data_IF_342283618309
#
_entry.id   IF_342283618309
#
_cell.length_a   1.000
_cell.length_b   1.000
_cell.length_c   1.000
_cell.angle_alpha   90.00
_cell.angle_beta   90.00
_cell.angle_gamma   90.00
#
_symmetry.space_group_name_H-M   'P 1'
#
loop_
_entity.id
_entity.type
_entity.pdbx_description
1 polymer ?
#
# COMPACT_ATOMS: atom_id res chain seq x y z
N UNK A 1 36.77 1.78 56.23
CA UNK A 1 36.52 0.40 55.13
C UNK A 1 37.40 0.58 54.09
N UNK A 2 37.87 -0.59 54.08
CA UNK A 2 38.75 -0.81 52.77
C UNK A 2 38.16 -0.86 51.44
N UNK A 3 38.39 -0.08 50.70
CA UNK A 3 37.83 0.53 49.18
C UNK A 3 37.99 -0.68 48.20
N UNK A 4 37.05 -1.60 47.95
CA UNK A 4 37.19 -2.47 46.50
C UNK A 4 37.13 -1.71 45.14
N UNK A 5 38.13 -2.08 44.35
CA UNK A 5 37.89 -2.37 42.74
C UNK A 5 36.11 -2.16 42.63
N UNK A 6 36.32 -1.29 41.52
CA UNK A 6 34.49 -1.05 40.93
C UNK A 6 34.17 -2.55 40.20
N UNK A 7 32.97 -2.80 40.19
CA UNK A 7 32.41 -4.14 40.16
C UNK A 7 32.40 -4.17 38.28
N UNK A 8 32.35 -3.26 37.92
CA UNK A 8 33.01 -3.44 36.35
C UNK A 8 34.79 -3.65 35.81
N UNK A 9 35.73 -3.01 36.80
CA UNK A 9 36.98 -3.27 36.72
C UNK A 9 37.11 -4.80 37.17
N UNK A 10 36.38 -5.19 38.26
CA UNK A 10 36.68 -6.61 38.47
C UNK A 10 36.12 -7.50 37.26
N UNK A 11 34.50 -7.40 36.81
CA UNK A 11 34.25 -8.26 35.73
C UNK A 11 35.47 -8.28 34.88
N UNK A 12 35.70 -7.49 33.95
CA UNK A 12 36.22 -7.05 32.59
C UNK A 12 38.05 -7.82 33.08
N UNK A 13 38.45 -7.46 34.48
CA UNK A 13 39.43 -8.44 34.65
C UNK A 13 39.69 -10.10 35.06
N UNK A 14 38.01 -10.68 35.23
CA UNK A 14 37.97 -11.70 35.36
C UNK A 14 37.62 -12.62 33.47
N UNK A 15 36.61 -11.16 32.90
CA UNK A 15 37.00 -12.04 31.45
C UNK A 15 38.16 -11.77 30.51
N UNK A 16 38.86 -10.93 31.24
CA UNK A 16 39.83 -10.57 29.92
C UNK A 16 41.34 -11.83 30.83
N UNK A 17 41.32 -12.26 31.85
CA UNK A 17 42.42 -13.00 32.49
C UNK A 17 41.95 -14.14 33.03
N UNK A 18 40.86 -14.63 33.04
CA UNK A 18 39.73 -15.51 34.06
C UNK A 18 39.77 -15.11 34.99
N UNK A 19 38.75 -16.12 35.84
CA UNK A 19 38.46 -15.55 37.34
C UNK A 19 39.55 -15.58 38.23
N UNK A 20 40.30 -16.60 38.43
CA UNK A 20 41.07 -16.76 39.77
C UNK A 20 42.41 -15.50 39.29
N UNK A 21 42.43 -15.45 38.36
CA UNK A 21 43.25 -14.38 38.35
C UNK A 21 43.27 -12.82 37.54
N UNK A 22 41.84 -13.11 37.59
CA UNK A 22 41.41 -11.67 37.72
C UNK A 22 40.71 -10.79 38.93
N UNK A 23 40.80 -11.94 40.00
CA UNK A 23 40.24 -11.15 41.25
C UNK A 23 42.01 -11.48 42.23
N UNK A 24 42.98 -11.55 41.85
CA UNK A 24 44.44 -11.47 42.16
C UNK A 24 44.61 -10.74 42.19
N UNK A 25 44.76 -10.08 40.29
CA UNK A 25 44.82 -8.55 39.84
C UNK A 25 44.28 -7.65 40.66
N UNK A 26 42.52 -7.69 41.16
CA UNK A 26 42.15 -6.67 41.42
C UNK A 26 41.79 -6.35 42.62
N UNK A 27 42.59 -7.42 43.54
CA UNK A 27 43.04 -7.03 44.85
C UNK A 27 44.64 -6.18 44.92
N UNK A 28 45.29 -6.77 43.95
CA UNK A 28 46.73 -5.56 43.79
C UNK A 28 46.11 -4.80 43.54
N UNK A 29 45.31 -4.33 42.70
CA UNK A 29 45.08 -2.86 42.13
C UNK A 29 44.41 -2.23 43.39
N UNK A 30 43.31 -2.71 44.22
CA UNK A 30 42.81 -2.02 45.29
C UNK A 30 43.81 -1.84 46.52
N UNK A 31 45.14 -2.40 46.28
CA UNK A 31 46.13 -2.54 47.60
C UNK A 31 46.68 -1.38 47.25
N UNK A 32 46.99 -0.85 45.53
CA UNK A 32 47.74 0.11 44.91
C UNK A 32 47.32 1.53 44.74
N UNK A 33 45.56 1.64 45.42
CA UNK A 33 45.05 2.65 45.37
C UNK A 33 44.29 2.85 44.22
N UNK A 34 43.80 1.90 43.18
CA UNK A 34 43.68 2.25 41.63
C UNK A 34 42.58 1.84 41.74
N UNK A 35 41.00 2.20 41.78
CA UNK A 35 39.50 1.62 42.20
C UNK A 35 39.08 1.36 41.19
N UNK A 36 39.42 2.53 39.62
CA UNK A 36 38.42 2.47 38.75
C UNK A 36 39.41 2.26 37.20
N UNK A 37 38.73 2.26 36.01
CA UNK A 37 39.27 1.98 34.58
C UNK A 37 40.28 3.58 34.94
N UNK A 38 39.33 4.66 34.96
CA UNK A 38 40.11 6.01 34.61
C UNK A 38 41.21 6.18 35.42
N UNK A 39 41.93 5.83 36.70
CA UNK A 39 42.52 5.52 37.46
C UNK A 39 44.19 5.15 36.44
N UNK A 40 43.38 3.93 35.66
CA UNK A 40 44.98 3.20 34.83
C UNK A 40 44.89 4.61 33.49
N UNK A 41 46.23 5.35 34.47
CA UNK A 41 46.28 5.97 33.15
C UNK A 41 47.59 5.29 31.89
N UNK A 42 47.98 5.79 31.48
CA UNK A 42 48.65 4.80 29.99
C UNK A 42 49.96 4.12 30.44
N UNK A 43 50.18 4.68 31.52
CA UNK A 43 51.54 4.49 31.91
C UNK A 43 51.41 3.65 33.17
N UNK A 44 51.74 2.56 33.25
CA UNK A 44 51.61 1.80 34.80
C UNK A 44 53.11 1.52 35.08
N UNK A 45 53.21 2.02 35.82
CA UNK A 45 54.66 0.94 36.70
C UNK A 45 55.05 -0.13 36.78
N UNK A 46 55.92 -0.40 36.46
CA UNK A 46 56.88 -1.65 35.97
C UNK A 46 56.60 -2.35 37.52
N UNK A 47 56.61 -1.90 38.26
CA UNK A 47 56.68 -2.56 39.92
C UNK A 47 55.44 -3.29 39.75
N UNK A 48 54.40 -2.35 39.54
CA UNK A 48 52.86 -2.86 39.76
C UNK A 48 52.66 -3.83 38.46
N UNK A 49 52.88 -4.04 36.89
CA UNK A 49 52.97 -4.95 36.27
C UNK A 49 53.53 -6.45 36.63
N UNK A 50 55.17 -6.15 37.38
CA UNK A 50 55.41 -7.15 38.35
C UNK A 50 54.75 -7.86 38.86
N UNK A 51 53.92 -7.48 40.38
CA UNK A 51 53.36 -7.86 40.88
C UNK A 51 52.17 -8.59 40.52
N UNK A 52 51.59 -7.56 39.42
CA UNK A 52 50.24 -8.71 38.80
C UNK A 52 50.86 -9.79 38.15
N UNK A 53 52.00 -10.20 38.16
CA UNK A 53 52.42 -11.15 37.25
C UNK A 53 51.68 -11.56 35.72
N UNK A 54 52.08 -10.61 34.87
CA UNK A 54 51.33 -10.05 33.35
C UNK A 54 52.43 -9.40 32.55
N UNK A 55 52.45 -9.72 31.46
CA UNK A 55 53.25 -8.33 30.61
C UNK A 55 52.80 -7.67 29.73
N UNK A 56 53.59 -6.59 30.19
CA UNK A 56 53.39 -4.98 29.92
C UNK A 56 52.55 -4.96 28.71
N UNK A 57 52.42 -5.61 27.98
CA UNK A 57 51.81 -5.57 26.11
C UNK A 57 50.36 -6.38 26.57
N UNK A 58 50.28 -7.29 27.28
CA UNK A 58 49.05 -8.18 27.59
C UNK A 58 48.36 -7.08 28.80
N UNK A 59 48.67 -6.30 28.90
CA UNK A 59 47.67 -5.42 30.23
C UNK A 59 47.29 -4.30 29.01
N UNK A 60 48.21 -3.32 28.43
CA UNK A 60 48.05 -2.57 27.42
C UNK A 60 47.17 -2.99 26.64
N UNK A 61 47.10 -4.37 25.95
CA UNK A 61 46.05 -4.81 25.24
C UNK A 61 44.61 -4.65 26.08
N UNK A 62 44.92 -4.89 27.50
CA UNK A 62 43.78 -4.95 28.21
C UNK A 62 42.97 -3.73 28.50
N UNK A 63 43.51 -2.52 28.86
CA UNK A 63 43.64 -0.95 28.69
C UNK A 63 42.68 -0.09 27.33
N UNK A 64 43.38 -0.97 26.15
CA UNK A 64 43.03 -0.41 24.84
C UNK A 64 41.58 -1.42 24.42
N UNK A 65 41.01 -2.27 25.10
CA UNK A 65 39.90 -3.14 25.04
C UNK A 65 38.51 -3.05 25.87
N UNK A 66 39.06 -2.85 26.98
CA UNK A 66 38.23 -2.59 28.21
C UNK A 66 38.23 -0.72 28.45
N UNK A 67 39.86 -0.34 28.79
CA UNK A 67 39.75 0.96 29.14
C UNK A 67 39.06 2.29 29.29
N UNK A 68 39.83 3.21 29.42
CA UNK A 68 38.67 4.38 29.10
C UNK A 68 38.65 4.66 27.95
N UNK A 69 39.83 4.68 27.00
CA UNK A 69 39.75 5.00 25.20
C UNK A 69 38.67 4.22 24.97
N UNK A 70 38.65 2.57 25.24
CA UNK A 70 37.54 2.01 24.45
C UNK A 70 36.18 2.31 24.50
N UNK A 71 36.02 3.14 25.93
CA UNK A 71 34.51 3.35 26.48
C UNK A 71 34.38 4.65 25.84
N UNK A 72 35.39 5.72 25.02
CA UNK A 72 35.19 7.13 25.03
C UNK A 72 34.57 6.45 23.17
N UNK A 73 35.77 5.79 22.68
CA UNK A 73 35.19 5.33 20.93
C UNK A 73 33.76 4.83 21.06
N UNK A 74 33.26 3.40 22.31
CA UNK A 74 32.44 3.52 22.27
C UNK A 74 31.03 4.61 22.81
N UNK A 75 31.30 5.31 23.24
CA UNK A 75 30.15 6.40 23.46
C UNK A 75 30.38 7.47 21.88
N UNK A 76 31.24 7.40 21.21
CA UNK A 76 31.41 8.85 19.99
C UNK A 76 30.15 7.83 19.12
N UNK A 77 30.67 5.89 19.19
CA UNK A 77 29.87 5.98 17.75
C UNK A 77 28.24 5.00 18.42
N UNK A 78 28.27 5.31 19.46
CA UNK A 78 26.41 5.57 20.13
C UNK A 78 26.07 6.87 19.63
N UNK A 79 26.79 7.89 19.98
CA UNK A 79 26.01 9.28 19.57
C UNK A 79 26.24 9.48 18.07
N UNK A 80 26.61 9.13 17.12
CA UNK A 80 27.28 9.00 15.87
C UNK A 80 25.67 8.05 15.42
N UNK A 81 25.40 6.66 15.88
CA UNK A 81 24.57 5.75 15.56
C UNK A 81 22.92 6.60 16.37
N UNK A 82 22.83 7.40 17.27
CA UNK A 82 21.98 7.99 17.37
C UNK A 82 21.10 9.16 16.89
N UNK A 83 22.39 9.48 16.72
CA UNK A 83 22.07 11.13 15.11
C UNK A 83 21.41 10.16 13.95
N UNK A 84 22.21 9.00 13.51
CA UNK A 84 21.35 8.56 12.64
C UNK A 84 20.15 7.81 12.51
N UNK A 85 19.47 7.31 13.74
CA UNK A 85 18.55 6.63 13.96
C UNK A 85 17.03 7.52 14.03
N UNK A 86 17.85 8.96 14.51
CA UNK A 86 16.90 10.32 14.51
C UNK A 86 16.67 10.88 13.20
N UNK A 87 17.74 10.79 12.09
CA UNK A 87 17.44 10.63 10.82
C UNK A 87 16.73 9.85 10.22
N UNK A 88 16.77 8.77 10.47
CA UNK A 88 15.78 7.51 9.78
C UNK A 88 14.83 7.81 9.88
N UNK A 89 14.01 8.58 11.42
CA UNK A 89 12.62 8.56 12.40
C UNK A 89 12.02 9.74 11.34
N UNK A 90 12.64 10.60 11.02
CA UNK A 90 12.17 11.52 10.67
C UNK A 90 12.15 11.63 8.82
N UNK A 91 12.81 10.71 8.29
CA UNK A 91 12.70 10.42 6.91
C UNK A 91 11.38 9.25 6.70
N UNK A 92 11.32 8.16 7.45
CA UNK A 92 9.95 7.47 7.95
C UNK A 92 9.10 8.59 7.87
N UNK A 93 9.05 9.20 8.92
CA UNK A 93 7.63 10.79 9.06
C UNK A 93 7.79 10.94 7.40
N UNK A 94 8.17 11.59 6.99
CA UNK A 94 7.75 11.99 5.42
C UNK A 94 7.53 11.01 4.76
N UNK A 95 8.10 9.58 4.74
CA UNK A 95 7.17 9.17 3.53
C UNK A 95 6.13 8.65 4.12
N UNK A 96 5.61 8.30 5.58
CA UNK A 96 3.97 7.58 5.83
C UNK A 96 3.23 9.24 5.39
N UNK A 97 3.36 10.79 5.94
CA UNK A 97 2.72 11.47 5.63
C UNK A 97 2.67 11.11 3.56
N UNK A 98 3.51 11.40 2.80
CA UNK A 98 3.43 11.21 1.75
C UNK A 98 2.28 9.51 0.62
N UNK A 99 2.52 8.43 1.76
CA UNK A 99 1.60 7.36 1.58
C UNK A 99 0.50 7.84 1.83
N UNK A 100 0.04 8.39 3.42
CA UNK A 100 -1.35 8.90 3.35
C UNK A 100 -1.90 10.18 2.23
N UNK A 101 -0.95 10.90 1.59
CA UNK A 101 -1.57 11.66 0.95
C UNK A 101 -2.04 11.23 -0.33
N UNK A 102 -0.94 9.92 -0.64
CA UNK A 102 -1.62 9.08 -1.94
C UNK A 102 -2.67 8.01 -1.68
N UNK A 103 -3.09 7.83 -0.45
CA UNK A 103 -4.24 7.26 -0.30
C UNK A 103 -5.37 7.90 0.02
N UNK A 104 -5.56 9.42 0.71
CA UNK A 104 -6.41 10.19 0.79
C UNK A 104 -6.62 10.87 -0.90
N UNK A 105 -5.73 11.15 -1.31
CA UNK A 105 -6.09 11.46 -3.35
C UNK A 105 -6.55 10.36 -3.51
N UNK A 106 -6.26 8.94 -3.95
CA UNK A 106 -6.94 8.43 -4.41
C UNK A 106 -8.35 7.58 -4.00
N UNK A 107 -8.50 7.75 -3.02
CA UNK A 107 -9.97 7.66 -2.34
C UNK A 107 -10.71 8.61 -3.27
N UNK A 108 -10.61 9.92 -2.88
CA UNK A 108 -11.34 11.32 -3.77
C UNK A 108 -11.66 10.91 -5.10
N UNK A 109 -10.66 10.14 -5.59
CA UNK A 109 -10.67 10.28 -7.58
C UNK A 109 -11.66 8.86 -7.57
N UNK A 110 -11.35 7.78 -7.04
CA UNK A 110 -12.27 6.83 -6.38
C UNK A 110 -13.72 7.30 -6.54
N UNK A 111 -13.70 7.77 -5.87
CA UNK A 111 -15.19 8.37 -5.04
C UNK A 111 -16.26 9.13 -6.01
N UNK A 112 -14.95 10.27 -7.16
CA UNK A 112 -15.52 11.01 -8.00
C UNK A 112 -16.06 9.86 -9.03
N UNK A 113 -15.22 9.04 -9.85
CA UNK A 113 -15.62 7.79 -10.75
C UNK A 113 -16.54 7.23 -10.35
N UNK A 114 -16.89 6.74 -8.71
CA UNK A 114 -18.35 5.53 -8.57
C UNK A 114 -19.39 6.81 -8.99
N UNK A 115 -19.14 8.12 -8.58
CA UNK A 115 -21.11 9.33 -8.33
C UNK A 115 -20.91 9.27 -10.06
N UNK A 116 -19.92 9.20 -10.84
CA UNK A 116 -20.46 9.51 -12.48
C UNK A 116 -20.83 8.30 -13.20
N UNK A 117 -19.85 6.92 -12.69
CA UNK A 117 -20.75 5.62 -12.79
C UNK A 117 -22.21 5.24 -12.70
N UNK A 118 -22.58 5.90 -11.06
CA UNK A 118 -23.81 5.57 -10.45
C UNK A 118 -24.81 6.49 -11.92
N UNK A 119 -24.46 7.77 -12.03
CA UNK A 119 -25.34 8.98 -12.72
C UNK A 119 -25.87 8.33 -13.89
N UNK A 120 -24.23 7.58 -14.67
CA UNK A 120 -24.60 7.02 -16.14
C UNK A 120 -25.36 5.93 -16.43
N UNK A 121 -25.54 4.47 -14.60
CA UNK A 121 -25.79 3.60 -14.68
C UNK A 121 -27.74 4.18 -14.56
N UNK A 122 -28.47 5.28 -13.65
CA UNK A 122 -29.08 5.57 -13.11
C UNK A 122 -30.28 6.37 -15.08
N UNK A 123 -28.89 6.92 -15.38
CA UNK A 123 -29.89 7.40 -17.30
C UNK A 123 -30.32 6.41 -18.11
N UNK A 124 -29.49 5.28 -17.65
CA UNK A 124 -29.43 4.27 -18.65
C UNK A 124 -30.64 3.76 -18.24
N UNK A 125 -30.47 3.21 -17.20
CA UNK A 125 -31.66 2.95 -16.62
C UNK A 125 -33.39 3.27 -17.07
N UNK A 126 -33.08 4.06 -16.85
CA UNK A 126 -34.33 4.91 -16.80
C UNK A 126 -34.56 5.26 -18.28
N UNK A 127 -33.69 5.14 -19.20
CA UNK A 127 -33.89 5.46 -20.75
C UNK A 127 -35.01 3.86 -21.51
N UNK A 128 -33.71 2.57 -20.53
CA UNK A 128 -34.19 1.34 -21.35
C UNK A 128 -35.70 1.47 -20.50
N UNK A 129 -36.14 1.24 -19.61
CA UNK A 129 -37.61 1.90 -18.99
C UNK A 129 -38.22 2.37 -19.54
N UNK A 130 -38.19 3.92 -20.23
CA UNK A 130 -38.83 4.50 -21.09
C UNK A 130 -39.31 3.65 -22.35
N UNK A 131 -37.93 3.65 -22.76
CA UNK A 131 -38.43 2.55 -24.34
C UNK A 131 -38.90 1.44 -23.90
N UNK A 132 -38.78 0.50 -22.83
CA UNK A 132 -40.06 -0.57 -22.87
C UNK A 132 -41.28 -0.25 -22.66
N UNK A 133 -41.76 1.23 -21.53
CA UNK A 133 -42.74 1.24 -21.86
C UNK A 133 -43.64 2.14 -23.14
N UNK A 134 -43.00 2.36 -23.96
CA UNK A 134 -42.86 3.64 -25.18
C UNK A 134 -43.11 3.14 -26.59
N UNK A 135 -42.95 1.65 -26.81
CA UNK A 135 -42.45 1.49 -27.77
C UNK A 135 -42.65 0.08 -28.00
N UNK A 136 -43.21 -0.65 -28.57
CA UNK A 136 -43.83 -2.04 -29.80
C UNK A 136 -41.71 -3.10 -29.59
N UNK A 137 -41.72 -3.92 -29.47
CA UNK A 137 -39.86 -4.04 -29.55
C UNK A 137 -39.52 -4.45 -30.97
N UNK A 138 -40.91 -4.76 -31.97
CA UNK A 138 -41.00 -4.73 -33.20
C UNK A 138 -40.66 -3.86 -33.91
N UNK A 139 -41.58 -2.30 -33.51
CA UNK A 139 -41.36 -0.98 -34.26
C UNK A 139 -39.99 -0.53 -34.01
N UNK A 140 -39.94 0.50 -35.40
CA UNK A 140 -38.53 1.63 -35.48
C UNK A 140 -39.03 2.41 -34.40
N UNK A 141 -38.04 3.02 -34.45
CA UNK A 141 -38.10 4.21 -33.37
C UNK A 141 -38.30 5.58 -34.22
N UNK A 142 -39.19 6.69 -33.78
CA UNK A 142 -39.70 7.65 -34.80
C UNK A 142 -38.35 8.79 -34.43
N UNK A 143 -38.45 9.73 -35.45
CA UNK A 143 -37.57 10.74 -35.20
C UNK A 143 -37.93 11.70 -33.74
N UNK A 144 -38.59 11.87 -32.82
CA UNK A 144 -38.76 12.61 -32.40
C UNK A 144 -38.71 12.07 -30.78
N UNK A 145 -38.77 10.60 -30.90
CA UNK A 145 -38.22 9.55 -29.83
C UNK A 145 -36.84 9.73 -29.86
N UNK A 146 -36.21 9.16 -31.21
CA UNK A 146 -34.71 9.02 -31.43
C UNK A 146 -33.85 10.30 -31.11
N UNK A 147 -34.71 11.53 -31.03
CA UNK A 147 -33.22 12.76 -30.43
C UNK A 147 -34.19 12.53 -28.69
N UNK A 148 -35.02 12.65 -28.34
CA UNK A 148 -34.93 12.46 -27.01
C UNK A 148 -33.96 11.33 -26.57
N UNK A 149 -33.77 10.00 -26.74
CA UNK A 149 -33.14 9.23 -26.00
C UNK A 149 -31.70 9.57 -26.76
N UNK A 150 -31.33 10.13 -27.91
CA UNK A 150 -29.94 10.25 -28.06
C UNK A 150 -29.92 10.86 -27.26
N UNK A 151 -30.03 12.73 -26.83
CA UNK A 151 -29.36 12.91 -25.85
C UNK A 151 -29.45 12.73 -24.35
N UNK A 152 -30.23 11.76 -23.78
CA UNK A 152 -29.69 10.87 -22.70
C UNK A 152 -28.63 9.99 -22.96
N UNK A 153 -28.80 9.34 -23.94
CA UNK A 153 -27.63 8.37 -23.84
C UNK A 153 -25.87 9.63 -24.00
N UNK A 154 -26.26 10.02 -24.86
CA UNK A 154 -25.05 11.09 -24.80
C UNK A 154 -24.59 11.46 -23.68
N UNK A 155 -25.04 11.82 -22.65
CA UNK A 155 -25.40 12.46 -21.64
C UNK A 155 -24.60 11.25 -20.43
N UNK A 156 -24.94 9.81 -20.91
CA UNK A 156 -24.76 8.51 -20.07
C UNK A 156 -23.22 8.60 -20.35
N UNK A 157 -23.45 8.56 -22.22
CA UNK A 157 -21.32 8.66 -22.54
C UNK A 157 -20.62 9.62 -21.67
N UNK A 158 -20.95 10.90 -22.02
CA UNK A 158 -19.97 11.95 -20.96
C UNK A 158 -19.84 11.61 -19.60
N UNK A 159 -20.50 11.15 -19.27
CA UNK A 159 -20.63 10.93 -17.80
C UNK A 159 -19.46 9.58 -17.31
N UNK A 160 -19.35 8.76 -18.99
CA UNK A 160 -18.38 7.38 -18.02
C UNK A 160 -17.53 7.99 -18.80
N UNK A 161 -16.94 9.02 -19.95
CA UNK A 161 -16.02 9.55 -20.14
C UNK A 161 -15.12 10.31 -19.16
N UNK A 162 -16.09 11.03 -18.17
CA UNK A 162 -15.73 11.51 -16.55
C UNK A 162 -15.33 10.36 -15.78
N UNK A 163 -15.83 9.94 -15.71
CA UNK A 163 -15.55 8.53 -14.70
C UNK A 163 -14.47 7.72 -15.13
N UNK A 164 -13.99 7.53 -16.84
CA UNK A 164 -13.00 7.29 -17.09
C UNK A 164 -11.74 8.02 -16.64
N UNK A 165 -11.38 9.42 -16.70
CA UNK A 165 -10.99 10.37 -16.58
C UNK A 165 -10.37 10.23 -14.57
N UNK A 166 -10.96 9.79 -14.26
CA UNK A 166 -10.76 9.83 -12.63
C UNK A 166 -10.40 9.01 -11.87
N UNK A 167 -10.37 7.40 -12.99
CA UNK A 167 -10.66 6.18 -12.46
C UNK A 167 -9.47 4.98 -13.95
N UNK A 168 -8.37 5.36 -12.79
CA UNK A 168 -7.11 4.12 -13.12
C UNK A 168 -7.19 2.93 -13.63
N UNK A 169 -8.28 2.32 -13.16
CA UNK A 169 -8.77 0.53 -13.06
C UNK A 169 -9.09 0.38 -13.90
N UNK A 170 -10.65 0.41 -14.12
CA UNK A 170 -11.46 0.76 -15.62
C UNK A 170 -11.78 1.51 -16.53
N UNK A 171 -10.62 2.58 -16.55
CA UNK A 171 -10.40 3.69 -17.81
C UNK A 171 -10.96 3.01 -19.10
N UNK A 172 -10.43 2.26 -19.36
CA UNK A 172 -9.97 1.39 -20.90
C UNK A 172 -11.65 1.12 -20.96
N UNK A 173 -12.28 -0.12 -20.86
CA UNK A 173 -13.56 -0.30 -20.35
C UNK A 173 -14.66 0.74 -19.98
N UNK A 174 -14.63 1.88 -19.25
CA UNK A 174 -15.62 3.12 -19.45
C UNK A 174 -15.68 4.11 -20.57
N UNK A 175 -13.82 3.86 -21.08
CA UNK A 175 -13.95 4.60 -22.68
C UNK A 175 -14.62 3.80 -23.58
N UNK A 176 -14.77 2.03 -23.52
CA UNK A 176 -15.41 1.49 -24.95
C UNK A 176 -16.78 1.60 -24.73
N UNK A 177 -17.13 1.12 -23.04
CA UNK A 177 -18.59 1.72 -23.10
C UNK A 177 -19.50 3.40 -23.35
N UNK A 178 -18.45 4.13 -23.23
CA UNK A 178 -18.94 5.42 -23.78
C UNK A 178 -18.83 5.71 -25.28
N UNK A 179 -17.54 5.06 -25.82
CA UNK A 179 -17.91 4.69 -27.02
C UNK A 179 -18.82 3.94 -28.03
N UNK A 180 -19.43 3.10 -27.18
CA UNK A 180 -20.81 2.10 -27.55
C UNK A 180 -21.73 2.83 -27.33
N UNK A 181 -21.84 3.63 -26.99
CA UNK A 181 -23.43 4.20 -26.21
C UNK A 181 -23.36 5.53 -27.78
N UNK A 182 -22.27 5.86 -27.99
CA UNK A 182 -21.93 6.75 -28.90
C UNK A 182 -22.49 6.46 -30.20
N UNK A 183 -21.91 4.94 -30.41
CA UNK A 183 -22.06 4.21 -31.59
C UNK A 183 -23.44 3.92 -31.99
N UNK A 184 -24.19 3.69 -30.74
CA UNK A 184 -25.68 3.86 -30.13
C UNK A 184 -26.76 4.60 -31.03
N UNK A 185 -26.36 5.91 -30.71
CA UNK A 185 -26.63 6.87 -30.64
C UNK A 185 -26.63 6.92 -32.42
N UNK A 186 -25.25 7.00 -33.22
CA UNK A 186 -25.17 7.13 -34.54
C UNK A 186 -26.16 6.11 -35.19
N UNK A 187 -26.49 4.91 -35.13
CA UNK A 187 -27.02 3.88 -35.48
C UNK A 187 -28.70 3.82 -35.07
N UNK A 188 -28.88 4.75 -34.07
CA UNK A 188 -30.13 4.56 -32.93
C UNK A 188 -31.68 4.38 -34.39
N UNK A 189 -31.76 4.98 -35.57
CA UNK A 189 -33.06 5.18 -36.18
C UNK A 189 -33.20 4.10 -37.09
N UNK A 190 -31.73 3.42 -37.25
CA UNK A 190 -31.89 1.85 -37.98
C UNK A 190 -32.35 0.38 -37.50
N UNK A 191 -32.34 0.68 -35.93
CA UNK A 191 -32.69 0.09 -35.35
C UNK A 191 -33.99 0.09 -34.87
N UNK A 192 -34.61 -1.25 -34.52
CA UNK A 192 -36.18 -1.64 -34.12
C UNK A 192 -35.96 -1.33 -32.47
N UNK A 193 -36.93 -1.01 -31.67
CA UNK A 193 -36.96 -0.50 -30.37
C UNK A 193 -36.10 -1.69 -29.39
N UNK A 194 -36.79 -3.19 -29.76
CA UNK A 194 -36.00 -4.84 -29.20
C UNK A 194 -34.34 -4.54 -29.40
N UNK A 195 -34.20 -4.11 -30.76
CA UNK A 195 -32.47 -3.91 -30.62
C UNK A 195 -31.73 -3.04 -29.99
N UNK A 196 -32.59 -1.72 -29.87
CA UNK A 196 -31.92 -0.75 -29.10
C UNK A 196 -32.04 -1.06 -27.40
N UNK A 197 -33.61 -1.96 -27.09
CA UNK A 197 -32.85 -2.62 -25.67
C UNK A 197 -32.09 -3.29 -25.12
N UNK A 198 -31.51 -4.51 -26.05
CA UNK A 198 -30.90 -5.39 -25.63
C UNK A 198 -29.26 -4.73 -26.39
N UNK A 199 -28.97 -3.45 -26.82
CA UNK A 199 -27.73 -2.78 -27.16
C UNK A 199 -27.61 -1.93 -25.30
N UNK A 200 -28.72 -1.33 -25.26
CA UNK A 200 -28.80 -0.78 -23.46
C UNK A 200 -28.08 -1.73 -22.58
N UNK A 201 -29.36 -2.86 -22.51
CA UNK A 201 -29.06 -3.67 -21.21
C UNK A 201 -27.71 -4.37 -21.37
N UNK A 202 -27.00 -4.37 -22.36
CA UNK A 202 -26.06 -5.02 -22.42
C UNK A 202 -24.69 -4.18 -21.36
N UNK A 203 -24.82 -3.06 -22.65
CA UNK A 203 -24.03 -1.84 -21.74
C UNK A 203 -24.26 -1.62 -20.22
N UNK A 204 -25.28 -1.87 -19.66
CA UNK A 204 -25.44 -1.46 -18.20
C UNK A 204 -25.38 -2.84 -17.77
N UNK A 205 -25.08 -4.00 -18.13
CA UNK A 205 -24.51 -5.34 -17.74
C UNK A 205 -23.23 -4.79 -17.20
N UNK A 206 -22.12 -4.27 -18.42
CA UNK A 206 -20.84 -4.13 -17.98
C UNK A 206 -20.64 -3.43 -17.05
N UNK A 207 -21.43 -2.31 -17.06
CA UNK A 207 -21.36 -1.24 -15.90
C UNK A 207 -21.68 -1.57 -14.68
N UNK A 208 -22.70 -2.23 -14.61
CA UNK A 208 -22.82 -2.98 -13.21
C UNK A 208 -21.79 -4.05 -12.59
N UNK A 209 -21.10 -5.00 -13.69
CA UNK A 209 -19.68 -5.34 -13.22
C UNK A 209 -18.74 -4.52 -13.00
N UNK A 210 -18.48 -3.58 -13.08
CA UNK A 210 -18.00 -2.85 -13.29
C UNK A 210 -18.22 -2.05 -11.91
N UNK A 211 -18.95 -1.83 -11.41
CA UNK A 211 -19.70 -1.00 -10.23
C UNK A 211 -19.73 -2.75 -9.18
N UNK A 212 -20.17 -3.31 -9.42
CA UNK A 212 -19.77 -4.46 -8.32
C UNK A 212 -18.61 -4.91 -8.17
N UNK A 213 -17.23 -5.41 -8.90
CA UNK A 213 -16.18 -5.51 -8.59
C UNK A 213 -15.41 -4.15 -7.91
N UNK A 214 -16.24 -2.68 -8.23
CA UNK A 214 -15.25 -1.56 -7.10
C UNK A 214 -16.19 -1.79 -5.60
N UNK A 215 -16.70 -2.23 -5.93
CA UNK A 215 -17.64 -1.99 -4.28
C UNK A 215 -17.40 -3.48 -3.31
N UNK A 216 -16.55 -4.25 -3.82
CA UNK A 216 -16.61 -5.56 -3.25
C UNK A 216 -17.65 -6.66 -2.90
N UNK A 217 -18.68 -6.49 -3.62
CA UNK A 217 -19.63 -6.76 -3.51
C UNK A 217 -19.96 -8.06 -4.08
N UNK A 218 -19.67 -9.09 -3.36
CA UNK A 218 -19.16 -10.61 -3.21
C UNK A 218 -20.80 -10.95 -3.75
N UNK A 219 -21.18 -11.55 -4.68
CA UNK A 219 -22.40 -12.63 -5.15
C UNK A 219 -22.12 -13.42 -5.09
N UNK A 220 -22.84 -14.47 -4.28
CA UNK A 220 -23.11 -16.36 -4.19
C UNK A 220 -22.44 -16.35 -5.90
N UNK A 221 -21.59 -17.23 -6.03
CA UNK A 221 -21.15 -17.97 -7.15
C UNK A 221 -21.73 -18.18 -7.88
N UNK A 222 -23.43 -18.83 -7.63
CA UNK A 222 -24.39 -19.30 -8.01
C UNK A 222 -25.15 -18.10 -8.88
N UNK A 223 -25.00 -16.60 -8.13
CA UNK A 223 -26.18 -15.92 -8.52
C UNK A 223 -25.23 -15.01 -10.14
N UNK A 224 -23.86 -15.35 -10.08
CA UNK A 224 -22.85 -14.61 -11.19
C UNK A 224 -23.56 -15.73 -12.26
N UNK A 225 -23.23 -17.03 -11.90
CA UNK A 225 -23.69 -18.00 -12.74
C UNK A 225 -25.06 -17.95 -13.46
N UNK A 226 -25.79 -17.99 -12.89
CA UNK A 226 -27.33 -17.79 -13.35
C UNK A 226 -27.46 -16.48 -14.11
N UNK A 227 -26.98 -15.34 -14.18
CA UNK A 227 -27.45 -14.04 -15.02
C UNK A 227 -26.29 -14.44 -15.53
N UNK A 228 -24.84 -14.85 -15.67
CA UNK A 228 -24.31 -15.32 -17.15
C UNK A 228 -24.94 -16.08 -17.94
N UNK A 229 -25.53 -16.89 -17.60
CA UNK A 229 -26.14 -18.13 -17.98
C UNK A 229 -27.18 -17.45 -19.07
N UNK A 230 -28.02 -16.51 -18.26
CA UNK A 230 -29.12 -15.96 -18.72
C UNK A 230 -28.76 -15.23 -19.68
N UNK A 231 -27.75 -14.09 -19.84
CA UNK A 231 -27.05 -13.61 -20.66
C UNK A 231 -26.82 -14.01 -22.06
N UNK A 232 -25.91 -14.97 -21.95
CA UNK A 232 -25.84 -16.15 -22.92
C UNK A 232 -26.70 -16.74 -23.69
N UNK A 233 -27.70 -17.42 -22.56
CA UNK A 233 -29.11 -17.71 -23.21
C UNK A 233 -29.08 -16.51 -24.13
N UNK A 234 -29.22 -15.46 -23.76
CA UNK A 234 -30.13 -14.44 -24.61
C UNK A 234 -29.47 -14.03 -25.80
N UNK A 235 -28.07 -14.15 -25.85
CA UNK A 235 -27.18 -13.81 -27.20
C UNK A 235 -27.63 -14.75 -28.19
N UNK A 236 -27.68 -16.34 -27.40
CA UNK A 236 -27.58 -17.29 -28.21
C UNK A 236 -29.31 -17.40 -28.99
N UNK A 237 -30.30 -16.88 -28.34
CA UNK A 237 -31.51 -16.69 -29.17
C UNK A 237 -31.51 -16.09 -29.72
N UNK A 238 -30.96 -14.33 -29.82
CA UNK A 238 -30.61 -13.34 -30.63
C UNK A 238 -30.15 -14.16 -31.63
N UNK A 239 -29.14 -14.74 -32.06
CA UNK A 239 -28.05 -15.12 -32.80
C UNK A 239 -28.96 -16.11 -33.59
N UNK A 240 -29.81 -17.06 -32.65
CA UNK A 240 -30.35 -18.33 -33.85
C UNK A 240 -31.94 -17.46 -33.84
N UNK A 241 -32.41 -16.13 -33.97
CA UNK A 241 -33.45 -15.64 -34.20
C UNK A 241 -32.90 -15.05 -35.42
N UNK A 242 -31.60 -14.17 -35.91
CA UNK A 242 -31.71 -14.39 -37.38
C UNK A 242 -30.70 -15.24 -37.93
N UNK A 243 -31.08 -16.62 -37.52
CA UNK A 243 -31.31 -17.90 -38.90
C UNK A 243 -32.35 -18.41 -39.31
N UNK A 244 -33.44 -18.44 -38.42
CA UNK A 244 -34.79 -19.05 -38.96
C UNK A 244 -35.65 -17.84 -39.55
N UNK A 245 -35.91 -17.22 -40.33
CA UNK A 245 -36.84 -16.05 -40.71
C UNK A 245 -38.14 -16.77 -40.17
#
# INVERSE_FOLDING_TARGET
>A
MRGKVSGYLLSSLKEYFGDEKGEKIAEILSRSNIRCFDDLSTDIPDSLIELMEVSKSSFRNFLEEYGPQAIAKLKERVEDLSSKVKQLETQIGWAKERIQQSIDFRSSTSLKAMRELDVAIGILSSTVSSIQICCEKSSGIDERKAEIYSKTINEAAERLRRASDSDEEFSEQLKDAASSLERIVEIMRELRAGDLLDLLNYTLSILSDIKRTRMRLDFDKNSLILENILLKSKIVSLLCSRFNP
#
